data_IF_097316513348
#
_entry.id   IF_097316513348
#
_cell.length_a   1.000
_cell.length_b   1.000
_cell.length_c   1.000
_cell.angle_alpha   90.00
_cell.angle_beta   90.00
_cell.angle_gamma   90.00
#
_symmetry.space_group_name_H-M   'P 1'
#
loop_
_entity.id
_entity.type
_entity.pdbx_description
1 polymer ?
#
# COMPACT_ATOMS: atom_id res chain seq x y z
N UNK A 1 -42.00 50.75 2.88
CA UNK A 1 -42.61 49.53 2.26
C UNK A 1 -41.77 49.13 0.81
N UNK A 2 -41.45 50.13 -0.15
CA UNK A 2 -41.09 50.14 -1.26
C UNK A 2 -39.77 49.51 -1.46
N UNK A 3 -38.79 50.70 -0.47
CA UNK A 3 -37.29 50.84 -0.69
C UNK A 3 -36.73 49.04 0.41
N UNK A 4 -37.77 48.68 1.36
CA UNK A 4 -37.06 47.53 1.76
C UNK A 4 -37.33 46.18 0.41
N UNK A 5 -38.31 46.27 -0.35
CA UNK A 5 -38.80 45.52 -1.38
C UNK A 5 -37.43 45.54 -2.67
N UNK A 6 -37.13 46.44 -2.64
CA UNK A 6 -35.59 46.91 -3.64
C UNK A 6 -34.74 46.22 -2.97
N UNK A 7 -34.52 46.18 -1.89
CA UNK A 7 -33.39 45.98 -0.93
C UNK A 7 -33.24 44.69 -1.09
N UNK A 8 -34.47 44.19 -0.45
CA UNK A 8 -34.34 42.44 -1.07
C UNK A 8 -34.10 41.95 -1.99
N UNK A 9 -34.96 42.64 -3.24
CA UNK A 9 -34.44 41.95 -4.42
C UNK A 9 -32.87 42.27 -4.75
N UNK A 10 -32.28 43.56 -4.29
CA UNK A 10 -31.11 43.39 -4.47
C UNK A 10 -29.79 42.40 -4.23
N UNK A 11 -30.49 42.64 -2.72
CA UNK A 11 -29.58 41.07 -1.86
C UNK A 11 -29.42 39.95 -2.47
N UNK A 12 -31.04 39.56 -2.67
CA UNK A 12 -31.30 38.29 -4.01
C UNK A 12 -30.53 38.22 -5.12
N UNK A 13 -30.46 39.60 -5.97
CA UNK A 13 -29.64 39.01 -7.30
C UNK A 13 -28.63 39.23 -6.94
N UNK A 14 -27.42 39.79 -6.39
CA UNK A 14 -25.78 40.00 -5.77
C UNK A 14 -25.28 38.55 -5.34
N UNK A 15 -26.74 37.64 -4.76
CA UNK A 15 -26.22 36.55 -3.44
C UNK A 15 -26.27 35.48 -5.10
N UNK A 16 -27.43 35.85 -5.84
CA UNK A 16 -27.26 34.95 -7.37
C UNK A 16 -26.02 35.12 -8.33
N UNK A 17 -25.37 35.91 -8.84
CA UNK A 17 -24.69 36.47 -8.89
C UNK A 17 -23.35 35.92 -8.03
N UNK A 18 -22.93 35.77 -6.95
CA UNK A 18 -22.15 35.46 -6.48
C UNK A 18 -22.36 33.95 -6.10
N UNK A 19 -23.10 33.34 -6.56
CA UNK A 19 -23.63 31.24 -6.57
C UNK A 19 -22.84 31.56 -8.06
N UNK A 20 -23.52 31.60 -8.94
CA UNK A 20 -22.97 31.33 -10.19
C UNK A 20 -21.74 32.07 -10.86
N UNK A 21 -20.73 32.64 -9.57
CA UNK A 21 -19.18 33.00 -9.94
C UNK A 21 -18.89 31.84 -9.39
N UNK A 22 -19.41 31.64 -7.86
CA UNK A 22 -18.68 30.45 -7.29
C UNK A 22 -19.31 28.78 -7.84
N UNK A 23 -20.15 28.83 -8.51
CA UNK A 23 -20.19 27.78 -9.43
C UNK A 23 -19.33 27.71 -10.83
N UNK A 24 -18.90 28.84 -11.16
CA UNK A 24 -17.87 28.80 -12.68
C UNK A 24 -16.48 28.55 -11.85
N UNK A 25 -16.36 29.31 -11.05
CA UNK A 25 -14.86 29.26 -10.23
C UNK A 25 -14.59 27.17 -10.07
N UNK A 26 -16.04 26.78 -9.40
CA UNK A 26 -15.45 25.11 -8.80
C UNK A 26 -15.70 24.54 -10.46
N UNK A 27 -16.28 24.90 -11.49
CA UNK A 27 -16.75 24.23 -13.16
C UNK A 27 -15.01 23.66 -13.56
N UNK A 28 -14.23 25.49 -13.29
CA UNK A 28 -12.61 25.21 -13.86
C UNK A 28 -12.28 24.76 -13.06
N UNK A 29 -11.83 25.00 -11.77
CA UNK A 29 -10.99 23.80 -10.90
C UNK A 29 -10.77 22.55 -11.08
N UNK A 30 -12.36 21.67 -10.95
CA UNK A 30 -12.80 20.60 -11.05
C UNK A 30 -12.14 20.26 -12.70
N UNK A 31 -12.35 20.69 -14.13
CA UNK A 31 -11.67 20.57 -15.09
C UNK A 31 -10.40 20.61 -15.11
N UNK A 32 -9.73 21.25 -14.17
CA UNK A 32 -8.17 21.32 -14.42
C UNK A 32 -8.10 20.16 -13.62
N UNK A 33 -8.27 19.82 -12.38
CA UNK A 33 -8.40 18.43 -11.60
C UNK A 33 -8.97 17.25 -12.41
N UNK A 34 -9.47 17.21 -13.16
CA UNK A 34 -10.01 16.15 -14.30
C UNK A 34 -8.72 16.01 -15.32
N UNK A 35 -8.23 17.28 -16.05
CA UNK A 35 -7.33 17.14 -16.98
C UNK A 35 -6.70 16.52 -16.63
N UNK A 36 -5.38 17.20 -15.21
CA UNK A 36 -4.59 16.85 -14.49
C UNK A 36 -4.50 15.18 -14.34
N UNK A 37 -5.43 14.64 -13.42
CA UNK A 37 -5.89 13.07 -13.64
C UNK A 37 -5.62 12.38 -14.69
N UNK A 38 -5.88 12.75 -16.01
CA UNK A 38 -6.38 11.68 -17.33
C UNK A 38 -5.07 12.11 -17.70
N UNK A 39 -4.22 13.35 -17.58
CA UNK A 39 -2.76 13.27 -17.82
C UNK A 39 -1.47 12.50 -16.74
N UNK A 40 -2.00 12.13 -16.09
CA UNK A 40 -1.46 11.14 -14.68
C UNK A 40 -1.48 9.86 -14.89
N UNK A 41 -2.48 9.27 -15.25
CA UNK A 41 -3.54 7.98 -15.57
C UNK A 41 -2.09 7.36 -16.58
N UNK A 42 -0.87 8.29 -17.13
CA UNK A 42 0.10 7.61 -18.03
C UNK A 42 1.41 7.31 -16.98
N UNK A 43 1.28 7.74 -15.85
CA UNK A 43 2.18 7.17 -14.99
C UNK A 43 1.87 6.19 -13.71
N UNK A 44 2.44 5.49 -13.41
CA UNK A 44 2.26 4.19 -12.35
C UNK A 44 2.37 5.18 -11.34
N UNK A 45 1.25 4.88 -9.89
CA UNK A 45 1.14 4.97 -8.60
C UNK A 45 2.83 5.38 -8.23
N UNK A 46 3.58 6.42 -8.33
CA UNK A 46 5.07 6.01 -7.84
C UNK A 46 5.43 5.14 -6.64
N UNK A 47 5.17 4.16 -6.67
CA UNK A 47 5.76 3.17 -5.42
C UNK A 47 6.71 3.73 -4.61
N UNK A 48 6.85 4.30 -3.78
CA UNK A 48 7.92 4.19 -3.04
C UNK A 48 8.67 3.23 -2.04
N UNK A 49 8.45 1.94 -3.13
CA UNK A 49 9.10 0.78 -2.45
C UNK A 49 10.26 1.01 -2.61
N UNK A 50 10.88 1.16 -1.82
CA UNK A 50 12.88 0.78 -2.13
C UNK A 50 12.55 -0.81 -1.42
N UNK A 51 13.92 -0.88 -2.58
CA UNK A 51 14.11 -2.25 -2.78
C UNK A 51 14.75 -2.67 -0.91
N UNK A 52 14.54 -3.40 -0.45
CA UNK A 52 14.80 -4.14 0.91
C UNK A 52 16.61 -4.05 0.61
N UNK A 53 16.96 -3.45 1.65
CA UNK A 53 18.63 -3.90 0.80
C UNK A 53 18.35 -5.73 1.49
N UNK A 54 19.00 -6.24 -0.04
CA UNK A 54 19.16 -8.04 0.44
C UNK A 54 20.63 -7.62 1.72
N UNK A 55 20.63 -7.44 2.72
CA UNK A 55 21.29 -8.34 3.26
C UNK A 55 22.25 -9.31 2.99
N UNK A 56 23.15 -9.62 3.00
CA UNK A 56 24.22 -10.87 2.25
C UNK A 56 23.37 -12.17 3.08
N UNK A 57 22.04 -12.97 2.99
CA UNK A 57 21.66 -14.07 3.43
C UNK A 57 22.49 -14.87 3.49
N UNK A 58 23.49 -14.75 4.11
CA UNK A 58 24.48 -15.83 4.34
C UNK A 58 23.73 -17.23 4.61
N UNK A 59 23.35 -17.95 3.77
CA UNK A 59 23.24 -19.44 3.50
C UNK A 59 21.62 -19.68 4.31
N UNK A 60 20.69 -19.48 3.15
CA UNK A 60 19.51 -19.87 3.57
C UNK A 60 19.25 -21.67 3.79
N UNK A 61 19.79 -22.35 4.63
CA UNK A 61 19.83 -23.47 4.60
C UNK A 61 17.67 -24.24 4.96
N UNK A 62 17.86 -25.27 4.31
CA UNK A 62 16.16 -25.80 4.02
C UNK A 62 16.07 -26.85 5.86
N UNK A 63 15.18 -27.27 6.31
CA UNK A 63 15.08 -28.14 7.16
C UNK A 63 15.85 -29.59 7.36
N UNK A 64 15.56 -29.87 5.67
CA UNK A 64 15.89 -31.37 5.25
C UNK A 64 17.93 -30.64 4.68
N UNK A 65 18.23 -29.87 5.05
CA UNK A 65 19.61 -29.60 4.81
C UNK A 65 20.17 -29.14 3.51
N UNK A 66 19.48 -28.80 2.97
CA UNK A 66 19.29 -28.07 1.66
C UNK A 66 20.14 -27.00 1.61
N UNK A 67 20.80 -26.43 0.87
CA UNK A 67 21.28 -25.15 0.98
C UNK A 67 20.68 -24.14 -0.78
N UNK A 68 19.76 -23.12 0.01
CA UNK A 68 19.45 -22.56 -0.94
C UNK A 68 20.14 -20.94 -1.61
N UNK A 69 20.79 -20.82 -2.75
CA UNK A 69 20.86 -19.48 -3.67
C UNK A 69 22.28 -20.07 -3.85
N UNK A 70 23.17 -20.81 -3.45
CA UNK A 70 24.11 -21.28 -4.48
C UNK A 70 23.96 -21.42 -5.51
N UNK A 71 24.37 -20.81 -6.75
CA UNK A 71 24.59 -21.76 -7.92
C UNK A 71 25.40 -23.13 -8.13
N UNK A 72 24.68 -24.27 -8.35
CA UNK A 72 25.27 -25.72 -8.21
C UNK A 72 26.82 -25.61 -9.00
N UNK A 73 27.47 -25.51 -8.36
CA UNK A 73 28.92 -26.38 -9.10
C UNK A 73 29.01 -27.40 -8.16
N UNK A 74 28.34 -28.33 -9.13
CA UNK A 74 28.06 -30.17 -7.65
C UNK A 74 28.71 -30.61 -7.74
N UNK A 75 28.70 -31.23 -6.42
CA UNK A 75 29.79 -32.70 -6.37
C UNK A 75 28.56 -33.17 -4.98
N UNK A 76 27.77 -34.78 -5.84
CA UNK A 76 27.64 -35.41 -5.32
C UNK A 76 28.43 -35.66 -3.90
N UNK A 77 27.26 -35.83 -2.74
CA UNK A 77 27.57 -36.79 -1.78
C UNK A 77 26.11 -37.80 -1.45
N UNK A 78 25.70 -38.84 -1.92
CA UNK A 78 25.33 -39.75 -1.30
C UNK A 78 26.04 -40.46 0.15
N UNK A 79 25.24 -41.03 1.16
CA UNK A 79 25.42 -41.64 2.01
C UNK A 79 24.11 -42.33 2.58
N UNK A 80 23.47 -43.68 2.35
CA UNK A 80 22.60 -43.96 2.99
C UNK A 80 22.42 -44.18 4.62
N UNK A 81 21.27 -44.79 5.31
CA UNK A 81 21.67 -46.12 6.59
C UNK A 81 21.22 -45.29 7.88
N UNK A 82 20.30 -45.69 8.14
CA UNK A 82 19.34 -45.84 9.36
C UNK A 82 20.15 -46.31 10.73
N UNK A 83 19.73 -45.08 11.56
CA UNK A 83 20.08 -45.98 13.27
C UNK A 83 18.98 -45.01 13.86
N UNK A 84 17.65 -45.98 14.64
CA UNK A 84 17.19 -45.74 15.57
C UNK A 84 18.14 -45.82 16.74
N UNK A 85 17.31 -44.65 17.50
CA UNK A 85 17.39 -44.87 19.25
C UNK A 85 16.63 -43.96 20.02
N UNK A 86 15.42 -44.64 21.04
CA UNK A 86 15.03 -43.69 21.53
C UNK A 86 15.54 -42.74 22.49
N UNK A 87 15.04 -41.49 23.60
CA UNK A 87 14.48 -41.73 24.76
C UNK A 87 13.60 -40.74 24.81
N UNK A 88 12.34 -41.02 25.84
CA UNK A 88 11.79 -40.04 26.63
C UNK A 88 11.78 -39.44 27.30
N UNK A 89 11.69 -38.14 27.66
CA UNK A 89 10.84 -37.62 28.93
C UNK A 89 10.05 -36.55 28.64
N UNK A 90 8.84 -37.26 29.11
CA UNK A 90 7.56 -36.32 30.01
C UNK A 90 7.28 -35.07 30.27
N UNK A 91 6.47 -33.99 30.44
CA UNK A 91 5.88 -33.08 31.54
C UNK A 91 6.70 -31.97 31.30
N UNK A 92 6.06 -31.04 31.36
CA UNK A 92 4.93 -30.29 32.38
C UNK A 92 4.37 -29.27 31.52
N UNK A 93 3.04 -29.65 31.56
CA UNK A 93 1.65 -28.22 31.21
C UNK A 93 1.73 -27.78 32.25
N UNK A 94 1.88 -26.39 32.46
CA UNK A 94 1.39 -25.51 33.83
C UNK A 94 -0.04 -24.49 33.59
N UNK A 95 -0.97 -24.40 32.93
CA UNK A 95 -1.87 -23.73 33.01
C UNK A 95 -2.12 -22.69 33.22
N UNK A 96 -3.16 -22.27 32.30
CA UNK A 96 -4.21 -20.69 32.54
C UNK A 96 -4.98 -21.28 32.52
N UNK A 97 -6.23 -21.25 33.30
CA UNK A 97 -7.41 -20.57 33.51
C UNK A 97 -7.93 -20.84 34.30
#
# INVERSE_FOLDING_TARGET
MEDTLTQFMQVSISNQKNTDSSIKNMEVQVGQLAEQLYKHESGSFSTNTKVNPKEQCKVIKTRRGTVVGLKDDGEKKKNEGDVEKNDEKEGVEKQKE
#
